data_IF_755469976016
#
_entry.id   IF_755469976016
#
_cell.length_a   1.000
_cell.length_b   1.000
_cell.length_c   1.000
_cell.angle_alpha   90.00
_cell.angle_beta   90.00
_cell.angle_gamma   90.00
#
_symmetry.space_group_name_H-M   'P 1'
#
loop_
_entity.id
_entity.type
_entity.pdbx_description
1 polymer ?
#
# COMPACT_ATOMS: atom_id res chain seq x y z
N UNK A 1 -5.64 11.01 -2.11
CA UNK A 1 -4.52 12.07 -1.95
C UNK A 1 -3.28 11.21 -3.14
N UNK A 2 -2.68 12.23 -4.10
CA UNK A 2 -1.90 11.49 -5.21
C UNK A 2 -0.40 12.05 -5.02
N UNK A 3 0.82 11.02 -4.87
CA UNK A 3 1.77 11.50 -4.42
C UNK A 3 2.66 10.74 -6.17
N UNK A 4 3.80 11.22 -6.25
CA UNK A 4 5.10 10.76 -7.13
C UNK A 4 6.10 10.07 -7.13
N UNK A 5 6.15 9.02 -7.03
CA UNK A 5 7.71 8.43 -5.92
C UNK A 5 8.54 7.75 -7.24
N UNK A 6 9.86 7.67 -6.77
CA UNK A 6 11.21 7.48 -8.11
C UNK A 6 11.46 5.50 -7.76
N UNK A 7 10.76 5.27 -8.64
CA UNK A 7 11.12 2.96 -8.96
C UNK A 7 12.39 3.05 -9.99
N UNK A 8 13.15 2.25 -9.51
CA UNK A 8 13.87 2.05 -10.29
C UNK A 8 14.50 3.46 -11.77
N UNK A 9 14.33 4.59 -11.00
CA UNK A 9 14.75 5.59 -11.55
C UNK A 9 13.65 6.36 -12.61
N UNK A 10 12.61 5.32 -12.29
CA UNK A 10 11.10 6.21 -13.18
C UNK A 10 10.16 6.92 -12.35
N UNK A 11 9.22 7.40 -12.51
CA UNK A 11 8.94 8.50 -11.82
C UNK A 11 7.12 7.92 -12.15
N UNK A 12 6.53 7.12 -10.84
CA UNK A 12 5.40 6.35 -10.83
C UNK A 12 4.46 7.15 -10.00
N UNK A 13 3.18 7.97 -10.36
CA UNK A 13 2.21 8.35 -9.75
C UNK A 13 1.45 7.45 -9.29
N UNK A 14 1.65 7.62 -7.80
CA UNK A 14 -0.11 6.66 -6.33
C UNK A 14 -0.65 7.80 -6.30
N UNK A 15 -1.96 6.91 -6.73
CA UNK A 15 -3.10 7.94 -5.52
C UNK A 15 -4.25 6.83 -4.71
N UNK A 16 -4.16 7.65 -4.24
CA UNK A 16 -5.01 6.56 -2.87
C UNK A 16 -6.17 7.46 -3.35
N UNK A 17 -7.66 7.02 -2.88
CA UNK A 17 -9.02 7.14 -3.25
C UNK A 17 -9.97 6.32 -2.16
N UNK A 18 -11.01 6.16 -1.91
CA UNK A 18 -12.25 5.97 -1.36
C UNK A 18 -12.35 4.19 -2.01
N UNK A 19 -12.22 4.39 -3.36
CA UNK A 19 -12.62 2.84 -3.66
C UNK A 19 -11.27 2.08 -4.13
N UNK A 20 -9.81 2.69 -3.68
CA UNK A 20 -8.85 2.26 -3.46
C UNK A 20 -9.44 0.59 -3.03
N UNK A 21 -9.78 0.42 -1.42
CA UNK A 21 -9.78 -0.66 -0.91
C UNK A 21 -11.08 -1.55 -2.27
N UNK A 22 -11.95 -1.21 -2.50
CA UNK A 22 -13.13 -2.02 -3.60
C UNK A 22 -12.09 -2.52 -5.32
N UNK A 23 -11.31 -1.52 -5.10
CA UNK A 23 -10.57 -2.07 -6.09
C UNK A 23 -9.62 -3.31 -6.06
N UNK A 24 -8.79 -2.76 -4.88
CA UNK A 24 -7.76 -4.45 -4.01
C UNK A 24 -8.91 -5.75 -4.49
N UNK A 25 -9.55 -5.23 -3.60
CA UNK A 25 -10.86 -6.22 -3.58
C UNK A 25 -11.13 -7.39 -4.47
N UNK A 26 -11.82 -6.61 -5.74
CA UNK A 26 -11.82 -6.43 -6.92
C UNK A 26 -10.94 -7.60 -7.68
N UNK A 27 -9.85 -6.92 -7.65
CA UNK A 27 -8.30 -7.31 -8.59
C UNK A 27 -8.10 -8.51 -7.82
N UNK A 28 -7.61 -8.69 -6.56
CA UNK A 28 -7.23 -9.59 -5.75
C UNK A 28 -7.74 -10.77 -5.41
N UNK A 29 -9.27 -10.58 -5.57
CA UNK A 29 -9.95 -11.19 -4.46
C UNK A 29 -9.78 -11.13 -3.24
N UNK A 30 -9.06 -10.57 -2.37
CA UNK A 30 -8.28 -10.16 -1.14
C UNK A 30 -8.84 -9.03 -0.31
N UNK A 31 -8.95 -9.28 0.68
CA UNK A 31 -9.39 -8.05 1.33
C UNK A 31 -8.37 -7.31 2.27
N UNK A 32 -8.24 -6.02 2.16
CA UNK A 32 -7.15 -4.83 2.07
C UNK A 32 -6.77 -4.86 3.45
N UNK A 33 -7.85 -4.69 4.51
CA UNK A 33 -8.01 -4.62 5.91
C UNK A 33 -7.01 -6.02 6.07
N UNK A 34 -7.58 -7.48 6.22
CA UNK A 34 -7.04 -8.53 6.35
C UNK A 34 -5.31 -8.70 6.15
N UNK A 35 -5.54 -8.28 5.05
CA UNK A 35 -3.45 -8.66 4.51
C UNK A 35 -3.17 -7.63 5.07
N UNK A 36 -3.69 -6.22 5.61
CA UNK A 36 -2.39 -5.42 6.60
C UNK A 36 -2.66 -5.42 7.97
N UNK A 37 -3.82 -6.32 8.55
CA UNK A 37 -3.51 -6.74 9.84
C UNK A 37 -1.98 -8.33 9.72
N UNK A 38 -2.10 -9.13 8.76
CA UNK A 38 -1.48 -10.36 8.46
C UNK A 38 -0.17 -9.41 8.35
N UNK A 39 0.26 -8.78 7.67
CA UNK A 39 1.44 -8.01 7.36
C UNK A 39 2.34 -7.53 9.01
N UNK A 40 0.68 -7.15 9.86
CA UNK A 40 1.43 -6.48 11.22
C UNK A 40 1.24 -5.19 11.39
N UNK A 41 1.34 -4.88 10.19
CA UNK A 41 0.91 -2.91 9.79
C UNK A 41 -0.13 -2.51 10.52
N UNK A 42 -0.68 -2.89 11.21
CA UNK A 42 -2.02 -3.19 12.06
C UNK A 42 -1.29 -3.11 13.44
N UNK A 43 -0.85 -2.14 13.95
CA UNK A 43 -0.28 -2.64 15.23
C UNK A 43 -1.79 -3.30 16.25
N UNK A 44 -1.90 -4.36 17.04
CA UNK A 44 -2.79 -5.01 17.91
C UNK A 44 -3.14 -3.42 18.56
N UNK A 45 -4.64 -3.69 18.61
CA UNK A 45 -5.43 -2.64 19.15
C UNK A 45 -5.31 -3.74 20.47
N UNK A 46 -4.31 -2.95 21.84
CA UNK A 46 -3.78 -3.56 23.15
C UNK A 46 -4.23 -2.07 23.94
N UNK A 47 -5.25 -1.56 23.71
CA UNK A 47 -6.08 -0.43 24.55
C UNK A 47 -7.21 -0.04 23.94
N UNK A 48 -7.91 -0.50 24.69
CA UNK A 48 -9.46 -0.60 24.45
C UNK A 48 -10.21 1.06 24.40
N UNK A 49 -9.10 2.00 24.82
CA UNK A 49 -9.48 3.32 24.53
C UNK A 49 -9.22 3.67 23.37
N UNK A 50 -8.44 3.23 22.72
CA UNK A 50 -7.62 3.73 20.94
C UNK A 50 -8.60 3.34 20.14
N UNK A 51 -9.77 3.90 19.44
CA UNK A 51 -10.84 4.31 18.75
C UNK A 51 -9.92 4.55 17.70
N UNK A 52 -8.90 4.73 17.30
CA UNK A 52 -8.41 5.12 15.99
C UNK A 52 -7.18 4.01 15.92
N UNK A 53 -6.91 3.01 14.49
CA UNK A 53 -6.33 2.31 14.67
C UNK A 53 -5.29 3.01 13.25
N UNK A 54 -3.82 2.66 13.95
CA UNK A 54 -2.96 3.71 13.46
C UNK A 54 -2.14 2.32 12.66
N UNK A 55 -1.66 2.53 11.29
CA UNK A 55 -1.21 1.76 10.76
C UNK A 55 0.70 2.53 11.18
N UNK A 56 1.33 1.54 11.15
CA UNK A 56 2.50 1.84 11.33
C UNK A 56 3.11 0.60 10.20
N UNK A 57 3.98 1.16 8.74
CA UNK A 57 4.39 0.12 8.37
C UNK A 57 5.84 -0.07 8.83
N UNK A 58 6.25 1.18 9.96
CA UNK A 58 7.42 0.81 10.29
C UNK A 58 7.98 0.12 10.87
N UNK A 59 7.72 -0.02 12.04
CA UNK A 59 7.15 -1.55 12.52
C UNK A 59 7.22 -2.58 11.93
N UNK A 60 6.89 -3.02 11.06
CA UNK A 60 7.20 -4.45 9.87
C UNK A 60 8.36 -4.79 9.88
N UNK A 61 8.49 -6.20 10.55
CA UNK A 61 9.25 -7.61 10.62
C UNK A 61 9.49 -7.55 9.20
N UNK A 62 10.30 -6.92 8.04
CA UNK A 62 11.10 -7.47 7.44
C UNK A 62 10.91 -8.90 6.61
N UNK A 63 11.38 -9.56 8.02
CA UNK A 63 11.22 -11.00 7.75
C UNK A 63 9.90 -11.77 7.83
N UNK A 64 9.06 -11.06 8.01
CA UNK A 64 7.85 -11.83 7.98
C UNK A 64 6.54 -10.96 7.37
N UNK A 65 7.06 -10.01 6.16
CA UNK A 65 6.39 -9.21 5.87
C UNK A 65 5.87 -10.03 3.97
N UNK A 66 5.26 -10.32 3.97
CA UNK A 66 4.82 -10.71 2.64
C UNK A 66 4.48 -9.63 1.42
N UNK A 67 5.75 -9.22 1.02
CA UNK A 67 5.95 -8.01 -0.47
C UNK A 67 5.30 -8.24 -1.25
N UNK A 68 4.65 -9.59 -1.29
CA UNK A 68 3.44 -9.56 -2.72
C UNK A 68 2.47 -8.64 -2.38
N UNK A 69 2.13 -8.52 -1.14
CA UNK A 69 1.08 -7.32 -0.73
C UNK A 69 1.64 -6.23 -1.12
N UNK A 70 2.86 -5.55 -0.58
CA UNK A 70 3.73 -4.01 -1.08
C UNK A 70 3.28 -3.85 -2.33
N UNK A 71 3.84 -5.31 -3.50
CA UNK A 71 3.95 -4.76 -4.84
C UNK A 71 2.47 -4.12 -5.29
N UNK A 72 1.22 -5.57 -4.70
CA UNK A 72 -0.06 -5.54 -5.00
C UNK A 72 -0.49 -3.70 -5.03
N UNK A 73 -0.45 -3.70 -3.65
CA UNK A 73 -0.52 -2.16 -3.35
C UNK A 73 -0.57 -0.78 -4.10
N UNK A 74 1.18 -0.82 -4.44
CA UNK A 74 2.37 0.09 -5.04
C UNK A 74 1.77 -0.06 -6.58
N UNK A 75 1.14 -0.97 -7.21
CA UNK A 75 0.36 -1.17 -7.81
C UNK A 75 -0.88 -0.54 -8.36
N UNK A 76 -1.55 -0.90 -7.26
CA UNK A 76 -2.92 -0.48 -7.05
C UNK A 76 -2.83 1.04 -6.92
N UNK A 77 -2.08 1.24 -6.19
CA UNK A 77 -1.80 2.79 -6.71
C UNK A 77 -1.68 3.49 -7.73
N UNK A 78 -1.05 3.15 -8.48
CA UNK A 78 -0.38 3.16 -9.29
C UNK A 78 -1.35 3.31 -10.26
N UNK A 79 -2.38 1.95 -10.55
CA UNK A 79 -3.42 1.63 -11.62
C UNK A 79 -4.44 2.92 -11.38
N UNK A 80 -4.55 3.52 -9.93
CA UNK A 80 -5.55 4.28 -9.64
C UNK A 80 -5.26 5.55 -9.65
N UNK A 81 -3.95 6.01 -10.24
CA UNK A 81 -3.40 7.05 -10.80
C UNK A 81 -3.42 7.37 -12.40
N UNK A 82 -3.09 5.95 -12.44
CA UNK A 82 -2.84 6.33 -13.69
C UNK A 82 -3.81 4.54 -14.21
N UNK A 83 -4.89 5.13 -15.48
CA UNK A 83 -5.31 4.01 -15.90
C UNK A 83 -4.98 2.88 -17.10
N UNK A 84 -3.55 3.69 -17.32
CA UNK A 84 -3.03 3.13 -18.83
C UNK A 84 -1.84 1.67 -18.58
N UNK A 85 -1.68 1.46 -16.77
CA UNK A 85 -1.05 0.47 -16.31
C UNK A 85 -1.29 -0.68 -16.80
N UNK A 86 -0.65 -1.38 -17.25
CA UNK A 86 -1.09 -2.82 -17.14
C UNK A 86 -1.53 -3.77 -16.24
N UNK A 87 -1.70 -5.19 -16.11
CA UNK A 87 -1.86 -6.32 -15.20
C UNK A 87 -0.57 -5.91 -13.97
N UNK A 88 -1.08 -6.20 -13.26
CA UNK A 88 0.71 -6.08 -11.68
C UNK A 88 1.79 -7.05 -12.62
N UNK A 89 2.08 -8.10 -12.86
CA UNK A 89 2.49 -9.03 -13.08
C UNK A 89 4.00 -7.79 -14.43
N UNK A 90 2.89 -7.41 -15.23
CA UNK A 90 3.72 -6.77 -16.57
C UNK A 90 4.33 -5.56 -16.00
N UNK A 91 3.43 -5.06 -15.65
CA UNK A 91 3.86 -3.76 -14.81
C UNK A 91 5.04 -4.32 -13.99
N UNK A 92 5.18 -4.82 -12.91
CA UNK A 92 6.12 -4.71 -12.29
C UNK A 92 7.44 -5.98 -13.02
N UNK A 93 7.55 -6.49 -14.07
CA UNK A 93 8.60 -6.71 -14.88
C UNK A 93 8.97 -5.61 -15.47
N UNK A 94 8.60 -4.41 -15.62
CA UNK A 94 8.91 -3.10 -16.36
C UNK A 94 10.13 -2.36 -15.13
N UNK A 95 10.28 -2.66 -14.11
CA UNK A 95 11.15 -2.37 -13.42
C UNK A 95 12.24 -3.58 -13.15
N UNK A 96 13.41 -2.85 -13.29
CA UNK A 96 14.91 -3.56 -12.49
C UNK A 96 14.58 -3.99 -11.10
N UNK A 97 14.82 -3.06 -10.53
CA UNK A 97 14.83 -3.06 -9.39
C UNK A 97 13.61 -2.43 -8.59
N UNK A 98 13.06 -2.98 -7.31
CA UNK A 98 12.32 -2.49 -6.49
C UNK A 98 12.50 -2.34 -5.28
N UNK A 99 12.85 -0.60 -4.92
CA UNK A 99 13.49 -0.22 -3.45
C UNK A 99 12.22 -0.04 -3.05
N UNK A 100 12.30 -1.38 -2.07
CA UNK A 100 10.55 -1.19 -1.31
C UNK A 100 10.78 -0.04 0.08
N UNK A 101 11.91 -0.76 0.93
CA UNK A 101 12.59 0.57 1.78
C UNK A 101 12.43 2.22 1.12
N UNK A 102 12.37 2.73 0.15
CA UNK A 102 12.66 3.92 0.37
C UNK A 102 11.02 4.40 -0.53
N UNK A 103 10.05 3.38 -0.74
CA UNK A 103 8.99 3.78 -1.20
C UNK A 103 8.09 3.46 -0.06
N UNK A 104 8.15 2.52 0.98
CA UNK A 104 7.69 2.31 2.05
C UNK A 104 7.06 3.20 2.40
N UNK A 105 7.78 4.66 3.29
CA UNK A 105 7.15 5.76 3.62
C UNK A 105 6.11 6.20 2.85
N UNK A 106 6.18 6.33 1.60
CA UNK A 106 5.51 7.33 0.69
C UNK A 106 3.95 6.08 0.33
N UNK A 107 4.25 5.07 0.04
CA UNK A 107 3.00 4.26 0.46
C UNK A 107 2.40 4.11 1.59
N UNK A 108 2.96 3.97 3.35
CA UNK A 108 2.47 4.05 4.66
C UNK A 108 1.23 5.23 4.60
N UNK A 109 1.82 6.20 3.85
CA UNK A 109 0.83 7.38 4.33
C UNK A 109 -0.29 7.62 2.96
N UNK A 110 -0.01 6.59 2.11
CA UNK A 110 -1.52 6.56 1.45
C UNK A 110 -2.15 5.36 1.96
N UNK A 111 -1.62 4.73 2.19
CA UNK A 111 -2.61 3.29 3.34
C UNK A 111 -2.98 3.99 4.56
N UNK A 112 -2.70 4.75 5.41
CA UNK A 112 -2.88 5.39 6.39
C UNK A 112 -4.20 6.26 6.09
N UNK A 113 -4.21 7.02 4.42
CA UNK A 113 -5.17 7.84 4.14
C UNK A 113 -6.75 6.88 3.60
N UNK A 114 -6.18 5.66 3.00
CA UNK A 114 -7.21 4.43 2.72
C UNK A 114 -7.76 4.19 3.63
N UNK A 115 -7.34 3.60 4.89
CA UNK A 115 -7.88 3.17 5.95
C UNK A 115 -8.76 3.96 6.82
N UNK A 116 -8.48 5.15 6.39
CA UNK A 116 -9.45 5.94 7.10
C UNK A 116 -8.81 6.80 8.46
N UNK A 117 -7.47 6.44 8.64
CA UNK A 117 -7.14 6.83 9.84
C UNK A 117 -6.56 8.11 9.53
N UNK A 118 -7.29 8.95 10.43
CA UNK A 118 -7.59 10.57 10.09
C UNK A 118 -6.06 10.86 10.84
N UNK A 119 -4.95 11.11 10.41
CA UNK A 119 -3.88 11.93 10.88
C UNK A 119 -4.80 13.35 11.54
N UNK A 120 -5.13 13.18 13.22
CA UNK A 120 -5.57 14.59 13.62
C UNK A 120 -4.57 15.57 13.81
#
# INVERSE_FOLDING_TARGET
MEKTITIDGKQVRLKSTAATVKRYKAQFRRDLFADMFALGAMGTITSPDSTEATIDLSTLDFNKVDFEVIYDLVWLYAKTADPSITDPLTWLDGFDEFPIYEIMPEINDLIQMTMGAKKK
#
